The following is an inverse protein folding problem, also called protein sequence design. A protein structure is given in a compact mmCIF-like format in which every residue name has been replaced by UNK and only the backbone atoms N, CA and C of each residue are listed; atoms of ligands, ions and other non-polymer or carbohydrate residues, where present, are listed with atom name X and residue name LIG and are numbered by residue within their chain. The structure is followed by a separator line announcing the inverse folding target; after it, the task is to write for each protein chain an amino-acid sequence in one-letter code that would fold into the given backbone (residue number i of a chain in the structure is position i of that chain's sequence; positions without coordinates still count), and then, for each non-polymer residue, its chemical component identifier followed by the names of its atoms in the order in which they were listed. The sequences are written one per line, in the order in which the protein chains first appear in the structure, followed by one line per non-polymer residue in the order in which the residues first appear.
data_IF_697906148172
#
_entry.id   IF_697906148172
#
_cell.length_a   1.000
_cell.length_b   1.000
_cell.length_c   1.000
_cell.angle_alpha   90.00
_cell.angle_beta   90.00
_cell.angle_gamma   90.00
#
_symmetry.space_group_name_H-M   'P 1'
#
loop_
_entity.id
_entity.type
_entity.pdbx_description
1 polymer ?
#
# COMPACT_ATOMS: atom_id res chain seq x y z
N UNK A 1 6.21 -28.15 -0.45
CA UNK A 1 7.41 -27.81 0.13
C UNK A 1 6.56 -26.12 0.33
N UNK A 2 6.65 -26.68 2.04
CA UNK A 2 5.88 -25.23 2.71
C UNK A 2 6.55 -23.95 2.77
N UNK A 3 5.52 -23.23 2.36
CA UNK A 3 6.04 -21.56 2.30
C UNK A 3 6.23 -20.98 3.71
N UNK A 4 7.78 -20.34 3.60
CA UNK A 4 7.79 -19.95 4.87
C UNK A 4 7.48 -18.35 4.94
N UNK A 5 6.75 -18.04 5.81
CA UNK A 5 6.30 -17.13 6.40
C UNK A 5 7.53 -16.24 6.85
N UNK A 6 8.04 -15.45 6.21
CA UNK A 6 8.90 -14.44 7.08
C UNK A 6 7.92 -13.45 7.62
N UNK A 7 7.68 -13.30 9.06
CA UNK A 7 7.64 -12.48 10.19
C UNK A 7 8.30 -11.23 10.98
N UNK A 8 8.21 -10.02 10.79
CA UNK A 8 9.22 -9.02 11.35
C UNK A 8 7.97 -8.88 12.18
N UNK A 9 8.39 -8.68 13.98
CA UNK A 9 7.75 -8.05 14.99
C UNK A 9 8.62 -7.15 15.23
N UNK A 10 7.84 -5.71 15.21
CA UNK A 10 8.32 -4.53 15.59
C UNK A 10 7.54 -4.16 16.89
N UNK A 11 8.23 -3.61 17.77
CA UNK A 11 7.48 -3.02 19.16
C UNK A 11 7.99 -1.68 19.45
N UNK A 12 6.99 -0.99 19.93
CA UNK A 12 7.22 0.36 20.00
C UNK A 12 6.52 1.38 21.32
N UNK A 13 7.39 2.42 21.61
CA UNK A 13 7.02 3.23 22.76
C UNK A 13 5.74 3.39 23.58
N UNK A 14 5.28 3.03 22.60
CA UNK A 14 3.68 3.45 22.54
C UNK A 14 2.62 1.94 22.99
N UNK A 15 4.03 1.21 23.26
CA UNK A 15 3.04 -0.12 24.00
C UNK A 15 2.14 -0.65 22.92
N UNK A 16 2.74 -0.80 21.82
CA UNK A 16 1.70 -0.97 20.16
C UNK A 16 2.87 -1.42 19.49
N UNK A 17 2.21 -2.61 18.46
CA UNK A 17 3.11 -3.76 17.87
C UNK A 17 2.93 -3.87 16.46
N UNK A 18 4.28 -3.78 15.13
CA UNK A 18 3.82 -4.01 13.68
C UNK A 18 4.28 -5.42 13.83
N UNK A 19 3.20 -6.21 12.72
CA UNK A 19 3.08 -7.40 12.51
C UNK A 19 3.72 -6.90 10.98
N UNK A 20 4.67 -7.41 10.23
CA UNK A 20 4.79 -7.15 8.83
C UNK A 20 4.79 -8.37 8.95
N UNK A 21 4.06 -8.81 7.59
CA UNK A 21 4.20 -10.49 6.95
C UNK A 21 4.10 -10.67 5.83
N UNK A 22 5.25 -11.56 5.12
CA UNK A 22 4.95 -12.07 3.62
C UNK A 22 4.38 -13.35 3.27
N UNK A 23 3.45 -13.02 2.80
CA UNK A 23 2.74 -14.53 2.20
C UNK A 23 2.60 -14.78 1.12
N UNK A 24 3.58 -15.49 0.58
CA UNK A 24 3.74 -15.79 -0.91
C UNK A 24 2.52 -17.21 -1.44
N UNK A 25 2.12 -17.70 -0.42
CA UNK A 25 0.74 -18.94 -1.02
C UNK A 25 0.02 -18.17 0.24
N UNK A 26 -1.19 -18.42 0.07
CA UNK A 26 -2.68 -17.73 1.10
C UNK A 26 -2.76 -19.87 1.46
N UNK A 27 -2.34 -20.50 1.00
CA UNK A 27 -2.39 -22.01 1.78
C UNK A 27 -2.31 -21.93 3.29
N UNK A 28 -2.53 -23.07 3.36
CA UNK A 28 -3.40 -22.82 5.03
C UNK A 28 -2.86 -22.57 6.38
N UNK A 29 -1.52 -23.12 6.50
CA UNK A 29 -0.81 -22.80 7.56
C UNK A 29 -0.40 -21.74 8.19
N UNK A 30 0.30 -20.90 7.30
CA UNK A 30 0.48 -19.45 7.60
C UNK A 30 -0.49 -18.47 7.72
N UNK A 31 -2.01 -18.80 7.07
CA UNK A 31 -3.22 -18.35 7.65
C UNK A 31 -3.65 -18.64 8.81
N UNK A 32 -3.63 -20.18 9.09
CA UNK A 32 -4.00 -20.62 10.43
C UNK A 32 -3.34 -19.97 11.95
N UNK A 33 -2.04 -19.13 11.81
CA UNK A 33 -1.37 -19.05 12.65
C UNK A 33 -1.64 -17.24 12.67
N UNK A 34 -1.86 -16.63 11.78
CA UNK A 34 -3.19 -15.14 11.55
C UNK A 34 -3.84 -15.33 12.28
N UNK A 35 -4.58 -16.15 12.02
CA UNK A 35 -5.78 -16.69 12.62
C UNK A 35 -6.12 -16.90 14.45
N UNK A 36 -4.86 -17.69 14.98
CA UNK A 36 -4.67 -17.68 16.04
C UNK A 36 -4.54 -16.54 16.86
N UNK A 37 -3.65 -15.57 16.18
CA UNK A 37 -2.90 -14.69 16.97
C UNK A 37 -3.84 -13.64 16.93
N UNK A 38 -4.64 -13.10 16.12
CA UNK A 38 -6.03 -12.69 16.17
C UNK A 38 -7.11 -13.06 15.91
N UNK A 39 -7.93 -13.28 16.40
CA UNK A 39 -9.37 -14.07 16.06
C UNK A 39 -10.19 -13.14 15.40
N UNK A 40 -9.99 -12.36 15.75
CA UNK A 40 -10.77 -11.06 14.77
C UNK A 40 -10.57 -10.55 12.91
N UNK A 41 -9.92 -11.23 12.84
CA UNK A 41 -9.45 -11.25 11.46
C UNK A 41 -9.31 -12.17 10.87
N UNK A 42 -10.11 -12.97 11.29
CA UNK A 42 -10.87 -14.46 11.16
C UNK A 42 -11.46 -14.06 9.33
N UNK A 43 -12.99 -13.65 10.28
CA UNK A 43 -13.80 -12.60 8.84
C UNK A 43 -13.14 -12.35 8.01
N UNK A 44 -11.89 -11.26 7.97
CA UNK A 44 -11.37 -10.78 7.20
C UNK A 44 -10.82 -11.57 5.89
N UNK A 45 -10.05 -12.33 6.65
CA UNK A 45 -8.96 -13.22 5.62
C UNK A 45 -9.50 -13.98 4.94
N UNK A 46 -10.49 -14.36 5.54
CA UNK A 46 -11.69 -15.03 4.06
C UNK A 46 -11.69 -13.86 3.08
N UNK A 47 -11.76 -12.94 2.83
CA UNK A 47 -12.05 -11.35 2.11
C UNK A 47 -11.32 -11.63 1.30
N UNK A 48 -10.22 -11.20 2.45
CA UNK A 48 -8.46 -10.51 1.16
C UNK A 48 -8.59 -11.49 -0.14
N UNK A 49 -8.39 -12.51 -0.32
CA UNK A 49 -7.59 -13.39 -1.52
C UNK A 49 -8.97 -13.18 -2.60
N UNK A 50 -10.06 -12.65 -1.98
CA UNK A 50 -11.07 -12.61 -3.37
C UNK A 50 -11.32 -11.08 -3.50
N UNK A 51 -10.47 -9.95 -2.78
CA UNK A 51 -10.28 -8.71 -2.88
C UNK A 51 -9.62 -8.52 -4.08
N UNK A 52 -10.06 -7.42 -5.57
CA UNK A 52 -9.45 -7.49 -6.37
C UNK A 52 -8.99 -5.74 -6.66
N UNK A 53 -9.80 -5.29 -5.57
CA UNK A 53 -10.01 -3.44 -5.92
C UNK A 53 -9.23 -3.05 -4.18
N UNK A 54 -9.15 -1.77 -4.49
CA UNK A 54 -8.86 -0.79 -3.38
C UNK A 54 -10.14 -1.19 -2.32
N UNK A 55 -9.89 -1.97 -1.08
CA UNK A 55 -11.13 -2.02 -0.16
C UNK A 55 -10.43 -1.65 1.32
N UNK A 56 -11.54 -0.79 1.87
CA UNK A 56 -11.31 0.11 3.80
C UNK A 56 -12.20 -0.30 4.11
N UNK A 57 -12.57 -0.55 5.27
CA UNK A 57 -13.96 -1.14 6.19
C UNK A 57 -13.31 -0.28 7.79
N UNK A 58 -14.12 0.01 8.30
CA UNK A 58 -13.61 0.43 9.73
C UNK A 58 -14.98 -0.12 10.49
N UNK A 59 -14.86 -1.09 11.50
CA UNK A 59 -15.73 -1.83 12.21
C UNK A 59 -15.54 -1.16 13.69
N UNK A 60 -16.42 -1.62 14.40
CA UNK A 60 -16.34 -1.90 15.73
C UNK A 60 -16.91 -3.18 16.48
N UNK A 61 -16.15 -4.28 16.52
CA UNK A 61 -16.49 -5.65 16.80
C UNK A 61 -16.96 -5.87 18.49
N UNK A 62 -16.49 -4.66 18.88
CA UNK A 62 -17.17 -4.85 20.78
C UNK A 62 -17.62 -3.36 20.66
N UNK A 63 -18.48 -2.76 19.55
CA UNK A 63 -19.34 -1.80 19.92
C UNK A 63 -18.92 -0.13 20.15
N UNK A 64 -17.41 -0.31 20.72
CA UNK A 64 -16.61 0.49 21.10
C UNK A 64 -15.48 1.23 20.37
N UNK A 65 -14.51 0.05 20.23
CA UNK A 65 -13.36 0.49 19.76
C UNK A 65 -13.15 -0.05 18.65
N UNK A 66 -12.80 0.86 17.65
CA UNK A 66 -12.34 1.12 16.15
C UNK A 66 -11.71 -0.03 15.65
N UNK A 67 -12.10 -0.67 14.46
CA UNK A 67 -10.64 -1.42 13.85
C UNK A 67 -10.92 -1.31 12.19
N UNK A 68 -9.87 -1.08 12.23
CA UNK A 68 -9.97 -0.76 10.60
C UNK A 68 -8.58 -1.60 9.43
N UNK A 69 -9.20 -2.02 8.54
CA UNK A 69 -8.65 -3.07 7.73
C UNK A 69 -9.17 -3.15 6.67
N UNK A 70 -8.26 -3.38 5.58
CA UNK A 70 -8.20 -3.31 4.06
C UNK A 70 -7.21 -3.93 3.40
N UNK A 71 -7.23 -3.44 1.78
CA UNK A 71 -6.12 -3.65 0.77
C UNK A 71 -6.29 -2.46 -0.05
N UNK A 72 -4.85 -2.14 0.13
CA UNK A 72 -4.53 -0.73 -0.54
C UNK A 72 -3.20 -0.71 -1.71
N UNK A 73 -3.48 -0.55 -3.01
CA UNK A 73 -3.14 -1.05 -4.28
C UNK A 73 -2.36 0.59 -4.19
N UNK A 74 -0.94 -0.13 -4.40
CA UNK A 74 -0.18 0.88 -4.35
C UNK A 74 1.23 0.70 -5.85
N UNK A 75 1.93 1.89 -6.17
CA UNK A 75 3.05 1.79 -7.05
C UNK A 75 4.40 2.79 -6.57
N UNK A 76 5.31 1.78 -6.05
CA UNK A 76 6.93 2.54 -6.18
C UNK A 76 7.41 2.78 -7.06
N UNK A 77 7.45 2.05 -8.40
CA UNK A 77 7.96 2.94 -9.96
C UNK A 77 6.90 3.89 -10.11
N UNK A 78 7.97 4.69 -10.71
CA UNK A 78 7.70 6.26 -11.14
C UNK A 78 7.00 6.10 -12.35
N UNK A 79 7.67 5.41 -13.43
CA UNK A 79 6.91 5.10 -14.82
C UNK A 79 6.23 3.95 -15.01
N UNK A 80 5.10 4.39 -15.48
CA UNK A 80 4.15 3.16 -16.27
C UNK A 80 4.66 2.58 -17.19
N UNK A 81 4.83 1.31 -16.85
CA UNK A 81 4.87 -0.02 -18.33
C UNK A 81 3.90 -0.35 -18.26
N UNK A 82 3.55 -0.78 -19.75
CA UNK A 82 2.23 -1.16 -20.75
C UNK A 82 2.11 -2.79 -19.42
N UNK A 83 2.98 -3.43 -18.61
CA UNK A 83 3.01 -4.64 -18.00
C UNK A 83 2.64 -3.56 -16.06
N UNK A 84 2.77 -2.65 -15.59
CA UNK A 84 3.14 -2.16 -14.74
C UNK A 84 2.01 -2.78 -13.30
N UNK A 85 3.05 -3.84 -12.69
CA UNK A 85 2.56 -4.32 -11.66
C UNK A 85 2.05 -3.34 -10.79
N UNK A 86 1.22 -3.21 -9.83
CA UNK A 86 0.80 -2.67 -8.97
C UNK A 86 0.43 -3.89 -7.72
N UNK A 87 1.57 -3.00 -6.70
CA UNK A 87 1.71 -3.61 -5.28
C UNK A 87 0.48 -3.34 -4.90
N UNK A 88 -0.04 -4.53 -4.10
CA UNK A 88 -0.71 -4.70 -2.92
C UNK A 88 -0.48 -4.86 -1.63
N UNK A 89 -0.68 -3.70 -0.31
CA UNK A 89 -0.59 -4.10 0.89
C UNK A 89 -2.00 -4.43 1.53
N UNK A 90 -1.99 -5.23 2.31
CA UNK A 90 -3.20 -6.00 2.88
C UNK A 90 -2.70 -5.30 4.16
N UNK A 91 -3.64 -4.25 5.31
CA UNK A 91 -3.34 -4.21 6.09
C UNK A 91 -4.56 -4.25 7.07
N UNK A 92 -4.69 -4.27 8.66
CA UNK A 92 -5.38 -4.39 10.06
C UNK A 92 -4.67 -3.33 10.85
N UNK A 93 -5.51 -2.94 11.66
CA UNK A 93 -4.93 -2.16 12.70
C UNK A 93 -5.85 -1.73 13.52
N UNK A 94 -5.49 -1.96 14.70
CA UNK A 94 -6.72 -1.58 16.26
C UNK A 94 -5.55 -0.81 17.13
N UNK A 95 -6.52 -0.69 18.07
CA UNK A 95 -5.41 0.87 19.20
C UNK A 95 -3.71 0.47 19.32
N UNK A 96 -3.62 -0.61 18.92
CA UNK A 96 -2.69 -1.64 19.70
C UNK A 96 -1.74 -2.45 19.01
N UNK A 97 -2.39 -2.72 17.70
CA UNK A 97 -1.84 -3.76 16.92
C UNK A 97 -1.81 -3.02 15.31
N UNK A 98 -0.90 -3.19 14.62
CA UNK A 98 -0.91 -2.68 13.06
C UNK A 98 -0.23 -4.20 12.60
N UNK A 99 -1.00 -4.69 11.65
CA UNK A 99 -0.01 -5.70 10.53
C UNK A 99 -0.36 -5.35 9.79
N UNK A 100 0.50 -5.71 8.76
CA UNK A 100 0.48 -5.34 6.95
C UNK A 100 1.33 -6.99 6.12
N UNK A 101 0.63 -7.30 5.44
CA UNK A 101 0.87 -8.31 4.45
C UNK A 101 1.18 -7.98 3.41
N UNK A 102 2.50 -8.20 2.65
CA UNK A 102 2.82 -7.98 1.46
C UNK A 102 3.51 -6.72 1.06
N UNK A 103 3.51 -5.65 2.54
CA UNK A 103 4.31 -4.62 1.92
C UNK A 103 5.20 -5.23 1.43
N UNK A 104 5.81 -4.19 0.55
CA UNK A 104 7.13 -4.44 -0.98
C UNK A 104 8.25 -3.84 0.10
N UNK A 105 9.44 -4.77 -0.73
CA UNK A 105 10.76 -4.05 -0.04
C UNK A 105 11.26 -2.90 -0.17
N UNK A 106 10.70 -1.76 -1.09
CA UNK A 106 10.97 -0.53 -0.92
C UNK A 106 10.36 0.22 0.33
N UNK A 107 9.34 0.00 0.35
CA UNK A 107 8.78 0.41 1.75
C UNK A 107 9.22 0.15 2.75
N UNK A 108 9.72 -1.48 3.11
CA UNK A 108 10.02 -1.48 4.37
C UNK A 108 11.02 -0.51 4.70
N UNK A 109 12.34 -0.61 3.64
CA UNK A 109 13.29 0.05 3.78
C UNK A 109 13.15 1.77 3.89
N UNK A 110 12.34 2.23 3.41
CA UNK A 110 11.97 3.63 4.26
C UNK A 110 11.46 3.77 5.51
N UNK A 111 10.55 2.88 5.83
CA UNK A 111 9.91 2.70 7.43
C UNK A 111 10.86 2.12 8.37
N UNK A 112 12.13 1.44 7.62
CA UNK A 112 13.41 1.18 8.84
C UNK A 112 14.17 1.83 8.80
N UNK A 113 14.10 3.12 8.03
CA UNK A 113 15.37 4.53 8.46
C UNK A 113 15.05 5.22 9.88
N UNK A 114 16.21 5.78 9.99
CA UNK A 114 16.13 6.56 11.42
C UNK A 114 15.14 7.03 11.75
N UNK A 115 14.45 8.27 10.86
CA UNK A 115 13.71 9.05 10.27
C UNK A 115 12.37 8.63 10.90
N UNK A 116 12.10 7.67 10.17
CA UNK A 116 10.40 6.97 9.66
C UNK A 116 11.00 6.38 11.39
N UNK A 117 11.49 5.18 11.83
CA UNK A 117 11.85 4.78 13.14
C UNK A 117 11.52 5.60 14.38
N UNK A 118 11.97 6.64 14.23
CA UNK A 118 11.95 7.57 15.36
C UNK A 118 10.85 8.22 15.36
N UNK A 119 9.83 8.75 14.26
CA UNK A 119 8.24 8.76 14.03
C UNK A 119 7.93 7.92 14.91
N UNK A 120 8.10 6.59 14.40
CA UNK A 120 6.91 5.45 15.17
C UNK A 120 7.12 5.10 16.49
N UNK A 121 8.36 5.55 16.64
CA UNK A 121 8.21 5.80 18.40
C UNK A 121 7.77 6.69 19.24
N UNK A 122 7.46 7.55 17.99
CA UNK A 122 6.37 8.93 18.82
C UNK A 122 5.22 8.70 18.81
N UNK A 123 4.86 7.76 17.95
CA UNK A 123 3.50 7.14 17.90
C UNK A 123 2.56 6.69 18.95
N UNK A 124 1.50 7.25 20.34
CA UNK A 124 0.74 6.34 21.05
C UNK A 124 0.23 5.02 20.77
N UNK A 125 -0.48 5.12 19.82
CA UNK A 125 -0.70 3.93 19.58
C UNK A 125 -0.65 3.44 17.84
N UNK A 126 -0.89 2.09 17.63
CA UNK A 126 -0.91 1.45 16.11
C UNK A 126 -1.28 2.12 14.99
N UNK A 127 -2.53 2.77 15.43
CA UNK A 127 -3.61 3.96 14.43
C UNK A 127 -2.60 5.00 13.93
N UNK A 128 -1.93 5.62 14.53
CA UNK A 128 -0.78 6.68 14.36
C UNK A 128 0.41 6.29 13.91
N UNK A 129 0.94 5.37 14.14
CA UNK A 129 1.78 4.12 13.21
C UNK A 129 1.20 3.95 11.71
N UNK A 130 -0.04 3.51 11.39
CA UNK A 130 -0.56 3.14 10.00
C UNK A 130 -0.68 4.41 9.22
N UNK A 131 -1.11 5.80 10.08
CA UNK A 131 -0.68 7.37 9.38
C UNK A 131 0.54 7.15 9.20
N UNK A 132 1.66 7.50 9.81
CA UNK A 132 2.73 7.41 9.34
C UNK A 132 3.34 6.42 7.85
N UNK A 133 3.02 5.16 7.98
CA UNK A 133 2.71 4.09 6.46
C UNK A 133 2.13 4.67 5.70
N UNK A 134 0.56 5.61 6.00
CA UNK A 134 0.06 5.99 4.94
C UNK A 134 0.66 7.01 4.33
N UNK A 135 1.06 8.08 4.86
CA UNK A 135 1.60 8.68 4.51
C UNK A 135 2.90 8.64 3.27
N UNK A 136 3.74 7.37 3.83
CA UNK A 136 4.89 6.78 2.80
C UNK A 136 4.11 7.09 1.33
N UNK A 137 2.77 5.76 1.66
CA UNK A 137 2.40 5.44 0.63
C UNK A 137 1.54 6.25 -0.16
N UNK A 138 1.13 7.63 0.42
CA UNK A 138 0.91 8.88 -0.43
C UNK A 138 1.77 9.68 -0.97
N UNK A 139 2.87 9.61 -0.08
CA UNK A 139 3.86 10.09 -1.14
C UNK A 139 4.32 9.37 -2.53
N UNK A 140 3.97 8.07 -2.23
CA UNK A 140 4.20 7.63 -3.61
C UNK A 140 3.63 7.92 -5.03
N UNK A 141 2.45 8.13 -4.58
CA UNK A 141 1.12 8.61 -5.73
C UNK A 141 1.70 10.11 -6.02
N UNK A 142 1.67 10.58 -5.06
CA UNK A 142 2.22 12.63 -5.43
C UNK A 142 3.33 12.96 -6.23
N UNK A 143 4.66 11.81 -6.08
CA UNK A 143 5.89 11.35 -6.85
C UNK A 143 4.99 11.12 -8.02
N UNK A 144 4.21 10.12 -8.32
CA UNK A 144 3.76 9.21 -9.43
C UNK A 144 2.88 10.51 -10.30
N UNK A 145 2.07 11.58 -9.88
CA UNK A 145 1.25 12.56 -10.58
C UNK A 145 2.24 13.95 -11.07
N UNK A 146 3.21 13.90 -9.74
CA UNK A 146 4.65 15.13 -10.34
C UNK A 146 4.68 14.25 -11.68
N UNK A 147 5.68 13.02 -11.80
CA UNK A 147 6.41 12.68 -12.77
C UNK A 147 5.09 12.47 -13.83
N UNK A 148 3.89 12.07 -14.28
CA UNK A 148 2.99 12.10 -14.75
C UNK A 148 2.61 13.49 -15.51
N UNK A 149 2.65 14.79 -14.88
CA UNK A 149 2.62 16.02 -15.23
C UNK A 149 3.89 16.32 -15.69
N UNK A 150 4.85 16.07 -15.30
CA UNK A 150 5.85 16.60 -16.56
C UNK A 150 6.12 15.78 -17.41
N UNK A 151 5.23 14.72 -17.62
CA UNK A 151 5.68 13.67 -18.97
C UNK A 151 4.53 14.67 -20.09
N UNK A 152 3.36 15.07 -19.54
CA UNK A 152 2.56 16.13 -20.12
C UNK A 152 2.98 17.09 -20.52
N UNK A 153 3.81 18.05 -20.29
CA UNK A 153 4.26 18.92 -20.39
C UNK A 153 5.85 19.04 -21.36
N UNK A 154 6.26 17.93 -21.46
CA UNK A 154 7.56 16.92 -22.16
C UNK A 154 6.66 16.88 -23.68
N UNK A 155 5.28 16.86 -23.87
CA UNK A 155 4.69 15.96 -25.06
C UNK A 155 3.94 17.12 -25.20
N UNK A 156 3.52 18.30 -24.51
CA UNK A 156 3.01 19.66 -25.08
C UNK A 156 3.87 20.24 -25.79
N UNK A 157 5.25 20.81 -25.51
CA UNK A 157 6.40 21.53 -25.67
C UNK A 157 6.89 20.17 -27.59
N UNK A 158 6.54 18.79 -27.24
CA UNK A 158 7.02 18.53 -28.32
C UNK A 158 5.81 18.29 -29.59
N UNK A 159 4.59 18.94 -29.14
CA UNK A 159 3.69 19.15 -29.86
C UNK A 159 3.76 20.28 -30.49
N UNK A 160 3.96 21.44 -29.75
CA UNK A 160 4.50 22.85 -30.12
C UNK A 160 5.48 22.60 -30.97
N UNK A 161 7.27 21.64 -31.23
CA UNK A 161 7.97 21.59 -32.19
C UNK A 161 7.90 20.72 -33.41
N UNK A 162 6.22 20.39 -33.50
CA UNK A 162 6.09 19.69 -35.05
C UNK A 162 7.12 18.60 -35.35
N UNK A 163 7.35 17.79 -34.31
CA UNK A 163 7.75 16.64 -34.73
C UNK A 163 6.62 14.93 -34.71
N UNK A 164 6.33 14.59 -36.06
CA UNK A 164 5.19 14.04 -35.99
C UNK A 164 5.21 12.05 -35.45
N UNK A 165 6.57 12.04 -35.88
CA UNK A 165 7.26 10.63 -35.34
C UNK A 165 6.99 10.12 -34.18
N UNK A 166 7.15 10.89 -33.30
CA UNK A 166 7.35 10.37 -31.65
C UNK A 166 5.88 10.73 -31.24
N UNK A 167 5.22 11.56 -31.69
CA UNK A 167 4.26 12.30 -30.98
C UNK A 167 3.05 11.22 -30.58
N UNK A 168 2.82 10.08 -31.35
CA UNK A 168 1.47 9.16 -30.89
C UNK A 168 2.09 8.35 -29.75
N UNK A 169 3.14 7.64 -29.82
CA UNK A 169 3.90 7.50 -28.92
C UNK A 169 3.74 7.93 -27.43
N UNK A 170 4.35 9.02 -27.44
CA UNK A 170 4.24 9.61 -26.41
C UNK A 170 2.65 10.22 -25.77
N UNK A 171 1.97 10.07 -27.22
CA UNK A 171 0.06 10.63 -26.61
C UNK A 171 -0.60 9.15 -25.87
N UNK A 172 -0.05 8.28 -26.26
CA UNK A 172 -0.64 6.61 -26.11
C UNK A 172 -0.01 6.40 -24.25
N UNK A 173 1.46 6.51 -24.27
CA UNK A 173 1.89 6.49 -22.59
C UNK A 173 1.03 8.03 -21.53
N UNK A 174 1.11 8.55 -22.36
CA UNK A 174 -0.02 10.17 -21.63
C UNK A 174 -1.17 9.47 -21.14
N UNK A 175 -1.80 8.69 -22.06
CA UNK A 175 -3.08 8.48 -21.77
C UNK A 175 -3.04 6.82 -21.35
N UNK A 176 -1.96 6.25 -20.95
CA UNK A 176 -2.05 5.21 -20.28
C UNK A 176 -1.81 5.20 -18.85
N UNK A 177 -0.73 6.29 -18.68
CA UNK A 177 -0.44 6.81 -17.41
C UNK A 177 -1.62 7.82 -16.71
N UNK A 178 -2.33 8.52 -17.44
CA UNK A 178 -3.53 9.14 -17.07
C UNK A 178 -5.09 7.79 -16.44
N UNK A 179 -5.31 6.95 -17.44
CA UNK A 179 -5.68 6.42 -16.85
C UNK A 179 -5.51 5.41 -15.19
N UNK A 180 -3.98 5.27 -15.65
CA UNK A 180 -3.18 4.33 -14.21
C UNK A 180 -3.73 4.88 -13.16
N UNK A 181 -3.05 6.66 -12.98
CA UNK A 181 -3.37 7.47 -11.81
C UNK A 181 -4.48 7.64 -11.84
N UNK A 182 -5.45 8.06 -12.42
CA UNK A 182 -6.83 8.16 -12.22
C UNK A 182 -7.76 6.92 -11.52
N UNK A 183 -7.44 5.56 -12.03
CA UNK A 183 -8.21 4.80 -11.36
C UNK A 183 -7.35 4.65 -10.20
N UNK A 184 -5.76 4.62 -9.95
CA UNK A 184 -5.47 4.12 -8.53
C UNK A 184 -5.71 5.62 -7.74
N UNK A 185 -5.93 6.89 -7.72
CA UNK A 185 -6.59 7.51 -7.24
C UNK A 185 -8.53 8.12 -6.98
N UNK A 186 -9.11 7.31 -7.89
CA UNK A 186 -10.69 6.88 -7.68
C UNK A 186 -10.75 5.86 -6.37
N UNK A 187 -9.66 5.09 -6.36
CA UNK A 187 -9.77 3.93 -5.29
C UNK A 187 -9.40 4.46 -3.69
N UNK A 188 -9.14 5.64 -3.66
CA UNK A 188 -8.43 6.60 -2.39
C UNK A 188 -10.10 6.66 -1.86
N UNK A 189 -11.23 7.11 -3.11
CA UNK A 189 -12.31 8.17 -2.54
C UNK A 189 -12.92 7.14 -2.17
N UNK A 190 -13.27 5.75 -2.11
CA UNK A 190 -14.47 4.85 -1.45
C UNK A 190 -14.45 4.25 -0.11
#
# INVERSE_FOLDING_TARGET
MAAEVSSNILSFAGHWTWHDLVVEDWSSEDFRQLQEACPLIEEWLEVIPNIEQNYMSVRFPDGVNAVMFGTLPYSVKMEVEDSAHVDRVHFYVQRDKLITINLDQNTREIMATEERTAMLHQCHSAVDGMFVLARTILHYFHLGLDHFEANLRKLEHAMEMDNQRYLMDKILNSRFALLYWSNLSRRFRS
#
